data_IF_222890528215
#
_entry.id   IF_222890528215
#
_cell.length_a   1.000
_cell.length_b   1.000
_cell.length_c   1.000
_cell.angle_alpha   90.00
_cell.angle_beta   90.00
_cell.angle_gamma   90.00
#
_symmetry.space_group_name_H-M   'P 1'
#
loop_
_entity.id
_entity.type
_entity.pdbx_description
1 polymer ?
#
# COMPACT_ATOMS: atom_id res chain seq x y z
N UNK A 1 10.92 12.61 11.61
CA UNK A 1 12.20 11.60 11.40
C UNK A 1 13.03 12.58 10.66
N UNK A 2 14.17 12.16 10.86
CA UNK A 2 15.27 13.08 10.00
C UNK A 2 15.63 13.03 8.49
N UNK A 3 15.07 12.01 7.79
CA UNK A 3 15.19 11.28 6.55
C UNK A 3 14.14 11.08 6.26
N UNK A 4 14.21 10.75 5.06
CA UNK A 4 13.24 9.81 4.30
C UNK A 4 13.86 8.62 3.28
N UNK A 5 13.32 7.78 2.80
CA UNK A 5 13.44 7.09 1.83
C UNK A 5 12.94 7.28 0.36
N UNK A 6 13.39 7.79 -0.33
CA UNK A 6 13.02 8.41 -2.11
C UNK A 6 13.26 6.95 -2.60
N UNK A 7 11.69 6.46 -3.11
CA UNK A 7 11.70 4.96 -3.89
C UNK A 7 12.37 5.47 -5.62
N UNK A 8 12.16 6.48 -5.60
CA UNK A 8 12.57 7.04 -7.37
C UNK A 8 14.11 7.02 -7.63
N UNK A 9 14.65 7.92 -6.60
CA UNK A 9 15.97 7.96 -6.57
C UNK A 9 17.03 6.75 -5.62
N UNK A 10 16.02 5.50 -5.57
CA UNK A 10 16.62 4.78 -3.97
C UNK A 10 17.56 5.10 -3.14
N UNK A 11 17.28 6.34 -2.35
CA UNK A 11 18.30 6.89 -1.74
C UNK A 11 17.76 7.57 -0.43
N UNK A 12 18.77 7.47 1.02
CA UNK A 12 17.87 8.20 1.85
C UNK A 12 17.93 9.59 2.10
N UNK A 13 16.79 10.55 2.03
CA UNK A 13 17.37 11.94 1.64
C UNK A 13 17.15 12.64 3.13
N UNK A 14 17.62 13.69 3.07
CA UNK A 14 17.73 14.64 4.37
C UNK A 14 15.92 14.82 4.37
N UNK A 15 15.19 15.17 5.04
CA UNK A 15 14.06 15.88 5.02
C UNK A 15 14.58 17.07 5.48
N UNK A 16 13.11 18.23 4.38
CA UNK A 16 13.05 19.63 4.63
C UNK A 16 12.93 20.49 5.79
N UNK A 17 12.42 19.97 6.59
CA UNK A 17 12.51 20.68 8.09
C UNK A 17 14.40 20.88 8.84
N UNK A 18 14.96 19.96 8.13
CA UNK A 18 16.35 19.59 8.66
C UNK A 18 16.85 20.09 7.56
N UNK A 19 16.83 21.09 6.52
CA UNK A 19 17.91 21.68 5.70
C UNK A 19 18.19 20.64 4.34
N UNK A 20 16.83 19.93 4.40
CA UNK A 20 16.89 19.02 3.07
C UNK A 20 16.48 19.93 2.13
N UNK A 21 16.66 19.65 0.77
CA UNK A 21 16.37 20.45 -0.74
C UNK A 21 16.36 19.24 -1.80
N UNK A 22 15.97 18.36 -1.19
CA UNK A 22 15.31 17.16 -2.30
C UNK A 22 16.21 16.20 -3.15
N UNK A 23 17.42 16.98 -2.83
CA UNK A 23 18.93 16.58 -3.87
C UNK A 23 19.93 16.19 -2.25
N UNK A 24 19.90 16.74 -1.23
CA UNK A 24 20.71 16.51 -0.12
C UNK A 24 20.74 15.03 0.51
N UNK A 25 21.61 13.73 0.08
CA UNK A 25 21.49 12.56 1.02
C UNK A 25 21.79 12.70 2.48
N UNK A 26 20.82 12.02 3.20
CA UNK A 26 20.87 11.72 4.64
C UNK A 26 22.40 10.98 4.94
N UNK A 27 23.05 11.50 5.71
CA UNK A 27 24.63 11.06 6.88
C UNK A 27 24.10 10.31 7.42
N UNK A 28 22.68 10.50 7.90
CA UNK A 28 22.51 9.62 9.37
C UNK A 28 22.39 7.91 8.94
N UNK A 29 23.13 6.96 9.68
CA UNK A 29 23.05 5.67 9.29
C UNK A 29 21.49 5.25 9.74
N UNK A 30 20.71 4.49 9.24
CA UNK A 30 19.13 3.98 9.18
C UNK A 30 19.08 2.83 7.97
N UNK A 31 18.31 2.17 8.28
CA UNK A 31 17.70 0.92 7.53
C UNK A 31 16.93 1.21 6.29
N UNK A 32 17.34 0.45 4.81
CA UNK A 32 16.79 0.76 3.87
C UNK A 32 15.63 0.04 3.73
N UNK A 33 14.10 0.43 3.80
CA UNK A 33 12.91 0.06 3.24
C UNK A 33 13.05 -1.39 2.94
N UNK A 34 12.11 -2.66 3.01
CA UNK A 34 12.01 -3.74 2.28
C UNK A 34 11.66 -3.74 1.15
N UNK A 35 10.43 -2.53 1.09
CA UNK A 35 9.66 -1.94 -0.13
C UNK A 35 9.04 -0.49 0.38
N UNK A 36 9.11 -0.17 -1.36
CA UNK A 36 8.76 1.55 -0.91
C UNK A 36 7.49 1.98 -1.55
N UNK A 37 6.78 2.77 -1.30
CA UNK A 37 5.73 2.92 -1.87
C UNK A 37 5.45 4.66 -2.32
N UNK A 38 4.86 5.27 -2.93
CA UNK A 38 4.69 6.40 -3.64
C UNK A 38 4.09 6.94 -2.14
N UNK A 39 4.03 8.40 -2.09
CA UNK A 39 4.02 9.26 -0.56
C UNK A 39 2.75 8.99 -0.59
N UNK A 40 1.93 9.32 0.42
CA UNK A 40 0.40 9.67 0.95
C UNK A 40 -0.29 8.78 1.05
N UNK A 41 0.17 7.71 0.09
CA UNK A 41 -1.20 6.38 -0.01
C UNK A 41 -1.84 5.69 1.31
N UNK A 42 -1.53 6.22 2.16
CA UNK A 42 -1.57 5.48 3.98
C UNK A 42 -2.21 4.00 4.00
N UNK A 43 -1.13 2.71 4.17
CA UNK A 43 -0.98 1.78 4.06
C UNK A 43 -1.78 1.79 5.72
N UNK A 44 -2.80 0.80 5.58
CA UNK A 44 -3.38 0.97 7.32
C UNK A 44 -3.57 -0.99 7.37
N UNK A 45 -3.80 -2.09 6.66
CA UNK A 45 -3.71 -2.87 6.91
C UNK A 45 -2.54 -4.31 5.82
N UNK A 46 -1.64 -5.11 6.88
CA UNK A 46 -1.00 -5.73 6.21
C UNK A 46 -1.24 -7.01 6.20
N UNK A 47 -1.49 -7.82 5.17
CA UNK A 47 -1.48 -9.47 5.31
C UNK A 47 -0.75 -10.38 4.63
N UNK A 48 -0.12 -11.14 5.07
CA UNK A 48 0.59 -12.55 4.15
C UNK A 48 -0.15 -13.21 3.94
N UNK A 49 -0.50 -14.04 3.05
CA UNK A 49 -1.55 -14.98 2.42
C UNK A 49 -1.34 -16.07 2.03
N UNK A 50 -1.27 -17.73 3.16
CA UNK A 50 -1.26 -18.49 2.96
C UNK A 50 -2.10 -19.72 2.68
N UNK A 51 -3.46 -18.93 2.20
CA UNK A 51 -4.75 -19.45 1.41
C UNK A 51 -3.78 -20.14 0.06
N UNK A 52 -4.96 -20.87 -0.59
CA UNK A 52 -5.40 -21.85 -1.60
C UNK A 52 -5.99 -21.85 -2.61
N UNK A 53 -7.14 -20.46 -1.95
CA UNK A 53 -8.19 -19.68 -2.89
C UNK A 53 -7.31 -19.28 -4.00
N UNK A 54 -6.67 -18.51 -4.28
CA UNK A 54 -6.32 -17.88 -5.32
C UNK A 54 -5.19 -18.09 -5.39
N UNK A 55 -4.84 -17.92 -7.16
CA UNK A 55 -3.62 -18.47 -8.10
C UNK A 55 -2.47 -18.66 -7.04
N UNK A 56 -1.32 -19.56 -7.25
CA UNK A 56 -0.70 -20.14 -6.40
C UNK A 56 0.34 -18.67 -6.53
N UNK A 57 0.76 -17.73 -7.43
CA UNK A 57 1.67 -16.73 -6.93
C UNK A 57 1.29 -15.71 -5.85
N UNK A 58 0.10 -15.91 -5.77
CA UNK A 58 -0.29 -14.95 -4.33
C UNK A 58 0.23 -15.44 -2.99
N UNK A 59 0.52 -17.38 -3.13
CA UNK A 59 0.69 -17.45 -2.03
C UNK A 59 2.11 -17.08 -1.10
N UNK A 60 2.43 -17.04 -0.03
CA UNK A 60 3.22 -16.41 1.21
C UNK A 60 3.40 -15.11 0.34
N UNK A 61 3.07 -14.25 -0.32
CA UNK A 61 2.90 -12.40 -0.28
C UNK A 61 2.48 -11.84 0.27
N UNK A 62 2.50 -10.44 0.31
CA UNK A 62 2.25 -9.64 1.25
C UNK A 62 0.63 -9.30 0.56
N UNK A 63 0.02 -8.79 1.10
CA UNK A 63 -1.41 -7.98 0.68
C UNK A 63 -1.24 -6.73 1.61
N UNK A 64 -1.51 -5.74 1.27
CA UNK A 64 -1.43 -4.31 1.68
C UNK A 64 -2.58 -3.54 1.57
N UNK A 65 -3.69 -2.99 2.20
CA UNK A 65 -4.51 -2.58 2.44
C UNK A 65 -4.47 -0.72 2.29
N UNK A 66 -4.05 0.59 1.38
CA UNK A 66 -4.18 1.32 1.27
C UNK A 66 -5.68 1.94 1.14
N UNK A 67 -5.13 3.07 2.72
CA UNK A 67 -6.39 4.12 2.74
C UNK A 67 -7.10 5.19 2.17
N UNK A 68 -5.67 5.21 1.34
CA UNK A 68 -5.67 6.53 0.37
C UNK A 68 -5.51 8.00 0.89
N UNK A 69 -5.03 8.75 0.12
CA UNK A 69 -4.38 10.14 0.82
C UNK A 69 -5.83 11.20 1.61
N UNK A 70 -4.85 12.17 1.66
CA UNK A 70 -5.87 13.49 2.49
C UNK A 70 -4.81 14.39 1.87
N UNK A 71 -3.94 14.25 2.01
CA UNK A 71 -2.61 15.13 2.36
C UNK A 71 -1.69 14.82 0.81
N UNK A 72 -1.49 15.22 -0.62
CA UNK A 72 -1.14 15.14 -1.71
C UNK A 72 -0.97 16.26 -2.29
N UNK A 73 -1.35 17.27 -2.21
CA UNK A 73 -1.13 18.61 -3.04
C UNK A 73 0.09 18.84 -3.03
N UNK A 74 0.32 19.20 -4.22
CA UNK A 74 -0.94 19.62 -5.80
C UNK A 74 -1.07 18.36 -6.68
N UNK A 75 -0.57 17.42 -6.25
CA UNK A 75 -1.17 15.98 -7.16
C UNK A 75 -2.68 15.87 -6.30
N UNK A 76 -3.22 15.04 -7.82
CA UNK A 76 -4.27 14.36 -7.23
C UNK A 76 -4.28 13.41 -5.96
N UNK A 77 -5.05 13.30 -5.01
CA UNK A 77 -5.65 12.32 -4.17
C UNK A 77 -5.02 11.06 -4.94
N UNK A 78 -4.82 9.97 -4.01
CA UNK A 78 -4.76 8.24 -4.39
C UNK A 78 -4.37 7.58 -3.79
N UNK A 79 -4.46 5.79 -3.93
CA UNK A 79 -4.51 5.00 -2.74
C UNK A 79 -5.89 4.35 -3.39
N UNK A 80 -6.52 3.86 -1.66
CA UNK A 80 -8.28 3.71 -2.01
C UNK A 80 -8.17 2.01 -2.97
N UNK A 81 -7.18 1.37 -2.55
CA UNK A 81 -7.04 -0.24 -3.05
C UNK A 81 -6.53 -0.93 -2.43
N UNK A 82 -6.29 -2.21 -2.36
CA UNK A 82 -5.21 -3.13 -1.94
C UNK A 82 -4.53 -3.78 -3.06
N UNK A 83 -3.25 -4.00 -2.49
CA UNK A 83 -2.14 -3.76 -3.12
C UNK A 83 -1.61 -5.49 -3.24
N UNK A 84 -0.60 -5.98 -3.81
CA UNK A 84 0.03 -7.74 -3.73
C UNK A 84 1.53 -7.11 -3.96
N UNK A 85 2.46 -7.61 -3.02
CA UNK A 85 3.94 -7.87 -2.70
C UNK A 85 4.09 -9.22 -2.98
N UNK A 86 4.62 -9.71 -4.21
CA UNK A 86 5.30 -10.60 -3.94
C UNK A 86 6.52 -11.25 -3.20
N UNK A 87 6.70 -12.41 -2.65
CA UNK A 87 7.47 -12.38 -1.51
C UNK A 87 8.65 -14.47 -1.51
N UNK A 88 9.90 -14.02 -1.14
CA UNK A 88 10.82 -15.09 -1.62
C UNK A 88 11.77 -15.03 -0.13
N UNK A 89 11.86 -15.79 0.34
CA UNK A 89 13.12 -16.49 1.41
C UNK A 89 12.34 -15.34 2.60
N UNK A 90 11.35 -14.81 3.00
CA UNK A 90 11.48 -13.90 3.94
C UNK A 90 11.60 -12.15 3.36
N UNK A 91 11.89 -11.99 2.07
CA UNK A 91 12.06 -10.73 1.47
C UNK A 91 10.90 -10.39 0.08
N UNK A 92 10.87 -9.06 0.03
CA UNK A 92 10.10 -8.64 -0.59
C UNK A 92 10.90 -9.60 -2.47
N UNK A 93 10.34 -10.02 -3.36
CA UNK A 93 11.10 -10.65 -4.48
C UNK A 93 11.45 -9.81 -5.84
N UNK A 94 10.80 -8.63 -5.56
CA UNK A 94 11.00 -7.50 -6.25
C UNK A 94 10.80 -6.06 -5.82
N UNK A 95 11.55 -5.14 -6.22
CA UNK A 95 10.58 -3.84 -5.93
C UNK A 95 9.61 -3.63 -6.16
N UNK A 96 8.69 -4.34 -7.26
CA UNK A 96 7.09 -4.10 -8.28
C UNK A 96 6.12 -4.94 -7.23
N UNK A 97 5.13 -4.38 -7.38
CA UNK A 97 4.50 -4.54 -6.75
C UNK A 97 2.47 -3.97 -7.56
N UNK A 98 1.32 -4.72 -7.52
CA UNK A 98 0.66 -4.89 -8.00
C UNK A 98 -1.03 -4.57 -7.24
N UNK A 99 -1.72 -3.55 -8.03
CA UNK A 99 -2.84 -3.19 -7.70
C UNK A 99 -3.67 -4.48 -7.86
N UNK A 100 -4.12 -5.53 -6.58
CA UNK A 100 -4.78 -6.61 -6.39
C UNK A 100 -6.55 -6.39 -6.70
N UNK A 101 -7.09 -5.41 -5.48
CA UNK A 101 -8.40 -4.58 -5.91
C UNK A 101 -8.22 -3.32 -5.92
N UNK A 102 -8.93 -2.45 -6.52
CA UNK A 102 -9.20 -0.91 -6.80
C UNK A 102 -11.01 -1.12 -6.82
N UNK A 103 -11.04 0.48 -6.98
CA UNK A 103 -12.36 1.04 -6.84
C UNK A 103 -13.26 1.21 -6.01
N UNK A 104 -12.81 1.19 -4.93
CA UNK A 104 -13.16 1.10 -3.26
C UNK A 104 -13.69 2.93 -3.19
N UNK A 105 -12.78 3.48 -3.90
CA UNK A 105 -13.35 5.21 -3.75
C UNK A 105 -14.57 5.21 -4.60
N UNK A 106 -14.63 4.79 -5.96
CA UNK A 106 -16.28 4.71 -6.68
C UNK A 106 -15.53 5.59 -7.75
N UNK A 107 -14.69 5.70 -8.28
CA UNK A 107 -13.90 5.93 -9.30
C UNK A 107 -13.17 6.84 -9.70
N UNK A 108 -12.35 7.30 -10.87
CA UNK A 108 -11.14 8.16 -10.87
C UNK A 108 -11.61 9.28 -10.44
N UNK A 109 -12.51 10.30 -10.85
CA UNK A 109 -13.16 11.68 -10.76
C UNK A 109 -13.32 11.41 -8.33
N UNK A 110 -13.30 10.57 -7.85
CA UNK A 110 -13.46 10.19 -6.57
C UNK A 110 -12.32 10.16 -5.97
N UNK A 111 -11.08 9.40 -6.23
CA UNK A 111 -10.02 9.25 -6.17
C UNK A 111 -9.06 10.48 -6.43
N UNK A 112 -9.79 10.97 -7.31
CA UNK A 112 -8.80 12.58 -8.02
C UNK A 112 -9.13 13.26 -6.44
N UNK A 113 -10.23 13.68 -6.34
CA UNK A 113 -10.58 14.40 -5.47
C UNK A 113 -10.63 14.21 -3.57
N UNK A 114 -10.03 12.89 -3.65
CA UNK A 114 -10.25 12.41 -2.04
C UNK A 114 -11.89 12.16 -1.54
N UNK A 115 -12.94 12.24 -2.56
CA UNK A 115 -14.47 11.80 -1.74
C UNK A 115 -14.57 10.10 -2.09
N UNK A 116 -13.87 9.74 -1.59
CA UNK A 116 -13.63 8.28 -1.57
C UNK A 116 -15.29 7.73 -1.24
N UNK A 117 -15.81 6.78 -1.85
CA UNK A 117 -17.34 6.02 -1.23
C UNK A 117 -16.46 5.39 -0.17
N UNK A 118 -15.65 4.50 -0.25
CA UNK A 118 -14.83 3.76 0.48
C UNK A 118 -13.83 3.37 1.02
N UNK A 119 -13.44 3.29 1.86
CA UNK A 119 -11.44 3.96 2.21
C UNK A 119 -11.18 2.31 3.03
N UNK A 120 -10.22 1.39 1.92
CA UNK A 120 -10.07 -0.03 2.38
C UNK A 120 -8.70 0.16 3.91
N UNK A 121 -9.12 -0.12 4.76
CA UNK A 121 -8.20 -0.63 6.00
C UNK A 121 -7.34 -1.43 6.63
N UNK A 122 -8.25 -2.50 7.06
CA UNK A 122 -7.70 -3.69 7.57
C UNK A 122 -7.77 -5.10 6.58
N UNK A 123 -7.54 -6.31 6.64
CA UNK A 123 -7.02 -7.29 5.79
C UNK A 123 -7.04 -8.40 7.00
N UNK A 124 -7.80 -9.53 6.41
CA UNK A 124 -7.82 -10.83 7.24
C UNK A 124 -8.41 -12.31 6.05
N UNK A 125 -7.55 -12.59 6.45
CA UNK A 125 -7.80 -14.28 5.64
C UNK A 125 -9.24 -15.05 5.98
N UNK A 126 -9.91 -15.41 5.51
CA UNK A 126 -11.02 -16.34 5.80
C UNK A 126 -10.17 -18.15 5.64
N UNK A 127 -10.98 -18.66 6.85
CA UNK A 127 -10.51 -20.16 6.63
C UNK A 127 -10.59 -20.73 5.13
N UNK A 128 -11.42 -20.59 4.55
CA UNK A 128 -11.65 -20.69 2.77
C UNK A 128 -10.54 -19.72 1.56
N UNK A 129 -9.71 -19.26 2.87
CA UNK A 129 -8.76 -18.51 1.50
C UNK A 129 -9.15 -17.37 1.17
N UNK A 130 -10.31 -17.17 1.01
CA UNK A 130 -10.93 -15.33 0.83
C UNK A 130 -10.42 -14.70 1.92
N UNK A 131 -9.57 -13.39 1.04
CA UNK A 131 -9.64 -12.09 1.68
C UNK A 131 -10.54 -11.30 1.85
N UNK A 132 -10.87 -11.18 3.64
CA UNK A 132 -11.84 -9.72 3.63
C UNK A 132 -11.05 -8.25 3.44
N UNK A 133 -11.52 -7.39 3.44
CA UNK A 133 -11.32 -6.53 3.25
C UNK A 133 -11.69 -4.95 4.30
N UNK A 134 -12.08 -4.37 5.37
CA UNK A 134 -12.31 -3.59 5.85
C UNK A 134 -12.97 -2.03 5.44
N UNK A 135 -13.85 -1.22 5.64
CA UNK A 135 -13.77 -0.03 5.50
C UNK A 135 -14.35 0.81 7.12
N UNK A 136 -13.20 1.48 7.33
CA UNK A 136 -13.57 2.42 8.58
C UNK A 136 -14.48 3.47 8.92
N UNK A 137 -14.33 4.01 7.09
CA UNK A 137 -15.10 5.27 6.79
C UNK A 137 -16.71 5.13 7.16
N UNK A 138 -16.91 4.08 6.37
CA UNK A 138 -18.88 3.37 6.23
C UNK A 138 -18.93 2.12 6.84
N UNK A 139 -18.04 1.79 7.47
CA UNK A 139 -18.23 0.36 8.25
C UNK A 139 -18.68 -1.19 7.26
N UNK A 140 -18.21 -0.85 6.03
CA UNK A 140 -18.30 -2.00 5.13
C UNK A 140 -17.40 -2.90 4.98
N UNK A 141 -17.45 -4.53 5.43
CA UNK A 141 -16.94 -5.53 4.72
C UNK A 141 -16.91 -6.21 3.77
N UNK A 142 -15.45 -6.10 2.78
CA UNK A 142 -16.27 -6.85 1.84
C UNK A 142 -15.41 -8.57 1.58
N UNK A 143 -15.52 -9.40 1.28
CA UNK A 143 -15.42 -10.31 0.45
C UNK A 143 -14.97 -10.51 -0.44
N UNK A 144 -13.85 -10.93 -0.66
CA UNK A 144 -12.88 -10.96 -2.14
C UNK A 144 -12.39 -12.46 -1.92
N UNK A 145 -13.49 -13.54 -3.22
CA UNK A 145 -12.94 -14.97 -3.45
C UNK A 145 -13.12 -14.74 -4.97
N UNK A 146 -12.13 -16.23 -4.88
CA UNK A 146 -11.38 -16.11 -6.75
C UNK A 146 -12.32 -17.46 -7.02
N UNK A 147 -12.85 -18.01 -7.89
CA UNK A 147 -13.76 -19.10 -8.58
C UNK A 147 -12.69 -19.26 -9.85
N UNK A 148 -12.76 -20.53 -10.31
CA UNK A 148 -11.94 -20.50 -11.35
C UNK A 148 -12.93 -20.98 -12.62
#
# INVERSE_FOLDING_TARGET
>A
PYLYYDPIQKKKMMMPEYGGDGKKEATVNAITPAIAFPGHLAPNGLLFYTGNKFPARYKNGAFIAFHGSWNRAPEPQAGYFVVFVPFENGKPATDKWEVFADNFSGGADKTKSGRADHRPCGLAQGPDGSIFVSDDSKGTIYKISYNK
#
